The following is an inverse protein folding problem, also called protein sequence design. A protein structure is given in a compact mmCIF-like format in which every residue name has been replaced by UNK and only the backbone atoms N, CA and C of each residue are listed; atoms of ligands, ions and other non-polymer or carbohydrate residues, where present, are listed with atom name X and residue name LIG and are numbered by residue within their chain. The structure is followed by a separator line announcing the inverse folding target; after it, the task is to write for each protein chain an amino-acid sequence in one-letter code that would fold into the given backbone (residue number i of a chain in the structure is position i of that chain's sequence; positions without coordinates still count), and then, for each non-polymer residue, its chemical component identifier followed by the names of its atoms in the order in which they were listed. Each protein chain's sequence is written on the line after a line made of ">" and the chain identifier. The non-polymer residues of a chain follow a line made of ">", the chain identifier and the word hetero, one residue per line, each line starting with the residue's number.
data_IF_221665505864
#
_entry.id   IF_221665505864
#
_cell.length_a   1.000
_cell.length_b   1.000
_cell.length_c   1.000
_cell.angle_alpha   90.00
_cell.angle_beta   90.00
_cell.angle_gamma   90.00
#
_symmetry.space_group_name_H-M   'P 1'
#
loop_
_entity.id
_entity.type
_entity.pdbx_description
1 polymer ?
#
# COMPACT_ATOMS: atom_id res chain seq x y z
N UNK A 1 68.25 -56.78 8.03
CA UNK A 1 67.10 -57.73 8.44
C UNK A 1 65.66 -56.20 8.72
N UNK A 2 65.34 -56.19 7.49
CA UNK A 2 64.03 -55.14 6.98
C UNK A 2 63.46 -54.78 8.54
N UNK A 3 63.39 -53.15 8.38
CA UNK A 3 62.83 -52.38 9.11
C UNK A 3 61.48 -52.34 8.61
N UNK A 4 60.45 -52.38 9.47
CA UNK A 4 58.95 -52.74 9.21
C UNK A 4 58.01 -51.22 9.29
N UNK A 5 57.48 -50.60 8.25
CA UNK A 5 56.25 -49.79 8.26
C UNK A 5 55.83 -49.05 9.40
N UNK A 6 56.63 -47.90 9.53
CA UNK A 6 56.10 -46.37 10.75
C UNK A 6 56.11 -44.97 9.21
N UNK A 7 54.62 -45.22 8.47
CA UNK A 7 54.79 -44.73 7.50
C UNK A 7 53.23 -44.44 7.14
N UNK A 8 52.44 -44.26 7.80
CA UNK A 8 50.99 -44.76 7.42
C UNK A 8 49.98 -44.06 8.56
N UNK A 9 50.40 -42.71 8.94
CA UNK A 9 49.25 -42.24 9.14
C UNK A 9 49.50 -40.60 10.07
N UNK A 10 49.76 -39.60 8.65
CA UNK A 10 49.38 -38.25 8.57
C UNK A 10 48.57 -37.32 7.50
N UNK A 11 48.31 -38.00 7.24
CA UNK A 11 47.70 -36.82 5.86
C UNK A 11 45.89 -37.23 5.32
N UNK A 12 45.28 -37.47 6.74
CA UNK A 12 43.85 -37.23 6.67
C UNK A 12 43.24 -36.37 7.44
N UNK A 13 43.94 -35.79 7.47
CA UNK A 13 42.64 -34.61 9.05
C UNK A 13 42.89 -32.79 8.62
N UNK A 14 42.75 -32.73 7.26
CA UNK A 14 42.90 -31.26 6.88
C UNK A 14 41.53 -30.88 5.78
N UNK A 15 40.58 -31.44 5.90
CA UNK A 15 39.53 -31.05 4.97
C UNK A 15 38.14 -30.80 5.29
N UNK A 16 38.15 -30.07 6.64
CA UNK A 16 36.53 -29.82 7.34
C UNK A 16 36.78 -28.42 7.36
N UNK A 17 37.19 -27.81 7.39
CA UNK A 17 37.26 -26.05 7.63
C UNK A 17 36.52 -25.37 6.67
N UNK A 18 35.61 -26.11 5.70
CA UNK A 18 34.65 -25.05 4.64
C UNK A 18 33.32 -24.62 4.83
N UNK A 19 32.45 -24.48 6.05
CA UNK A 19 31.07 -24.39 6.37
C UNK A 19 30.96 -23.30 7.33
N UNK A 20 31.38 -22.59 7.38
CA UNK A 20 30.79 -21.65 8.31
C UNK A 20 30.65 -19.91 7.84
N UNK A 21 30.96 -19.80 6.61
CA UNK A 21 30.18 -18.09 6.36
C UNK A 21 28.97 -18.21 6.41
N UNK A 22 28.09 -18.06 6.99
CA UNK A 22 26.67 -17.78 6.58
C UNK A 22 26.56 -16.34 6.70
N UNK A 23 26.44 -15.73 5.56
CA UNK A 23 26.51 -14.11 5.72
C UNK A 23 25.21 -13.85 6.76
N UNK A 24 25.23 -12.82 7.57
CA UNK A 24 24.59 -12.45 8.23
C UNK A 24 23.22 -12.12 7.47
N UNK A 25 21.94 -12.40 8.09
CA UNK A 25 20.77 -12.09 7.33
C UNK A 25 20.42 -10.90 7.81
N UNK A 26 20.14 -9.58 6.84
CA UNK A 26 19.49 -8.19 7.55
C UNK A 26 18.53 -8.34 8.17
N UNK A 27 17.74 -8.04 9.33
CA UNK A 27 16.47 -8.30 10.53
C UNK A 27 15.88 -7.89 8.83
N UNK A 28 14.71 -8.22 9.19
CA UNK A 28 13.31 -8.13 8.42
C UNK A 28 12.89 -7.51 8.79
N UNK A 29 12.24 -6.06 8.32
CA UNK A 29 11.55 -5.06 9.45
C UNK A 29 10.06 -4.64 8.57
N UNK A 30 9.21 -5.16 9.01
CA UNK A 30 7.24 -4.72 8.91
C UNK A 30 6.86 -3.14 9.11
N UNK A 31 6.74 -2.33 8.17
CA UNK A 31 5.82 -1.38 8.16
C UNK A 31 4.45 -1.59 8.20
N UNK A 32 3.73 -0.17 9.15
CA UNK A 32 2.65 -0.23 8.28
C UNK A 32 2.57 1.48 8.18
N UNK A 33 1.76 1.83 7.38
CA UNK A 33 1.53 3.01 6.90
C UNK A 33 0.94 3.93 8.05
N UNK A 34 1.21 5.36 8.72
CA UNK A 34 1.31 6.09 9.80
C UNK A 34 -0.62 6.16 10.05
N UNK A 35 -1.50 5.64 10.97
CA UNK A 35 -2.89 6.00 10.94
C UNK A 35 -2.87 7.46 10.77
N UNK A 36 -4.25 7.45 9.40
CA UNK A 36 -3.99 8.95 9.20
C UNK A 36 -5.07 9.81 9.67
N UNK A 37 -4.73 11.31 10.04
CA UNK A 37 -5.29 12.27 11.15
C UNK A 37 -6.02 13.27 10.34
N UNK A 38 -7.37 13.20 10.00
CA UNK A 38 -8.26 13.53 8.96
C UNK A 38 -9.34 14.22 10.16
N UNK A 39 -9.49 15.66 9.88
CA UNK A 39 -10.22 16.44 10.78
C UNK A 39 -11.88 15.86 10.41
N UNK A 40 -12.67 15.37 11.40
CA UNK A 40 -13.91 15.08 11.13
C UNK A 40 -14.92 16.53 10.05
N UNK A 41 -15.79 15.76 9.07
CA UNK A 41 -16.35 16.80 8.46
C UNK A 41 -17.18 17.44 9.35
N UNK A 42 -17.25 19.14 8.96
CA UNK A 42 -18.21 20.12 9.87
C UNK A 42 -19.18 20.15 9.49
N UNK A 43 -19.81 19.63 8.16
CA UNK A 43 -21.37 19.54 7.58
C UNK A 43 -22.02 18.16 7.98
N UNK A 44 -23.56 17.96 7.44
CA UNK A 44 -24.24 16.90 7.86
C UNK A 44 -23.43 15.95 6.87
N UNK A 45 -23.50 14.44 7.41
CA UNK A 45 -23.07 13.40 6.67
C UNK A 45 -24.12 12.81 5.58
N UNK A 46 -23.23 12.64 4.47
CA UNK A 46 -24.28 11.72 3.33
C UNK A 46 -25.43 10.85 4.01
N UNK A 47 -26.53 10.69 3.48
CA UNK A 47 -26.91 9.59 4.39
C UNK A 47 -27.22 8.02 3.90
N UNK A 48 -26.15 7.84 3.41
CA UNK A 48 -25.56 6.74 1.83
C UNK A 48 -24.18 6.36 2.95
N UNK A 49 -24.74 4.74 2.80
CA UNK A 49 -23.20 3.47 3.54
C UNK A 49 -22.74 3.51 1.94
N UNK A 50 -21.44 3.61 2.33
CA UNK A 50 -20.20 4.03 1.65
C UNK A 50 -19.77 2.66 1.59
N UNK A 51 -19.17 1.32 0.36
CA UNK A 51 -18.18 0.47 0.99
C UNK A 51 -16.88 0.98 -0.44
N UNK A 52 -15.74 0.42 0.22
CA UNK A 52 -14.53 0.83 -0.31
C UNK A 52 -13.94 -0.48 -0.58
N UNK A 53 -13.88 -0.84 -1.68
CA UNK A 53 -13.36 -1.89 -2.26
C UNK A 53 -11.82 -2.08 -2.84
N UNK A 54 -11.14 -3.06 -2.28
CA UNK A 54 -9.63 -3.17 -2.33
C UNK A 54 -9.46 -2.89 -3.47
N UNK A 55 -8.38 -1.73 -3.99
CA UNK A 55 -8.11 -1.54 -5.15
C UNK A 55 -7.59 -2.69 -6.09
N UNK A 56 -8.03 -2.81 -7.22
CA UNK A 56 -7.46 -3.57 -8.26
C UNK A 56 -5.97 -3.13 -8.62
N UNK A 57 -4.63 -4.10 -8.91
CA UNK A 57 -3.31 -3.66 -9.55
C UNK A 57 -2.84 -4.50 -10.36
N UNK A 58 -1.65 -4.12 -10.82
CA UNK A 58 -0.88 -4.86 -11.44
C UNK A 58 -0.18 -6.22 -10.73
N UNK A 59 0.25 -6.90 -10.91
CA UNK A 59 0.58 -8.16 -10.43
C UNK A 59 2.09 -7.60 -9.54
N UNK A 60 2.64 -6.45 -10.09
CA UNK A 60 4.33 -5.98 -9.77
C UNK A 60 3.65 -4.91 -8.13
N UNK A 61 2.52 -4.77 -8.01
CA UNK A 61 1.75 -3.79 -6.76
C UNK A 61 1.37 -4.91 -5.98
N UNK A 62 0.97 -5.78 -6.27
CA UNK A 62 0.40 -6.55 -5.17
C UNK A 62 1.72 -7.09 -4.52
N UNK A 63 2.18 -6.70 -3.70
CA UNK A 63 3.68 -6.97 -2.77
C UNK A 63 3.23 -6.17 -1.74
N UNK A 64 4.40 -6.67 -0.73
CA UNK A 64 4.76 -6.51 0.80
C UNK A 64 6.15 -5.42 0.78
N UNK A 65 6.99 -5.32 -0.73
CA UNK A 65 7.75 -4.41 -1.01
C UNK A 65 7.42 -3.24 -1.04
N UNK A 66 8.49 -2.38 0.02
CA UNK A 66 8.38 -1.51 -0.16
C UNK A 66 8.59 -0.83 -1.59
N UNK A 67 8.20 -0.09 -2.80
CA UNK A 67 8.63 -0.14 -4.41
C UNK A 67 9.27 1.13 -4.29
N UNK A 68 10.32 0.99 -5.14
CA UNK A 68 11.10 2.35 -5.48
C UNK A 68 11.42 2.07 -7.57
N UNK A 69 11.35 3.16 -7.99
CA UNK A 69 11.35 2.98 -9.43
C UNK A 69 12.50 4.45 -9.47
N UNK A 70 13.80 3.48 -9.89
CA UNK A 70 14.95 4.54 -10.26
C UNK A 70 14.89 5.79 -11.40
N UNK A 71 14.21 4.91 -12.52
CA UNK A 71 14.42 5.01 -13.83
C UNK A 71 12.93 5.34 -14.80
N UNK A 72 12.05 5.17 -13.50
CA UNK A 72 11.41 5.52 -14.33
C UNK A 72 10.14 4.45 -14.59
N UNK A 73 11.28 2.98 -15.26
CA UNK A 73 10.80 2.18 -16.34
C UNK A 73 10.90 0.58 -15.32
N UNK A 74 11.49 1.03 -14.67
CA UNK A 74 12.28 -0.70 -13.58
C UNK A 74 11.56 -0.30 -12.30
N UNK A 75 10.79 -1.52 -11.56
CA UNK A 75 10.62 -1.15 -9.87
C UNK A 75 11.80 -2.50 -9.56
N UNK A 76 12.64 -1.76 -8.32
CA UNK A 76 13.14 -2.20 -7.14
C UNK A 76 12.08 -2.27 -5.87
N UNK A 77 12.89 -2.50 -4.80
CA UNK A 77 12.52 -2.46 -3.50
C UNK A 77 13.53 -2.68 -2.60
N UNK A 78 13.39 -1.75 -1.58
CA UNK A 78 14.39 -1.97 -0.26
C UNK A 78 14.73 -3.31 0.53
N UNK A 79 15.78 -3.07 0.68
CA UNK A 79 16.42 -4.37 1.17
C UNK A 79 15.76 -4.19 2.79
N UNK A 80 15.73 -5.60 3.71
CA UNK A 80 15.39 -5.62 5.07
C UNK A 80 13.87 -4.84 5.58
N UNK A 81 13.16 -3.49 4.15
CA UNK A 81 12.17 -3.42 4.36
C UNK A 81 11.15 -3.46 4.36
N UNK A 82 9.56 -4.17 4.81
CA UNK A 82 8.63 -4.46 4.09
C UNK A 82 7.59 -3.95 5.14
N UNK A 83 6.62 -3.97 3.72
CA UNK A 83 5.01 -3.41 4.65
C UNK A 83 4.19 -5.14 4.91
N UNK A 84 3.41 -4.48 6.05
CA UNK A 84 3.00 -5.74 6.78
C UNK A 84 1.98 -6.05 5.87
N UNK A 85 1.51 -5.45 4.77
CA UNK A 85 0.15 -6.07 3.86
C UNK A 85 0.69 -5.56 2.73
N UNK A 86 -0.11 -6.78 1.65
CA UNK A 86 0.17 -5.84 -0.01
C UNK A 86 -0.41 -4.32 0.00
N UNK A 87 0.46 -3.91 -1.45
CA UNK A 87 -0.11 -2.56 -1.32
C UNK A 87 -1.00 -2.09 -1.43
N UNK A 88 -2.14 -2.45 -2.17
CA UNK A 88 -3.21 -2.71 -2.47
C UNK A 88 -4.58 -2.59 -0.65
N UNK A 89 -3.95 -3.81 -0.02
CA UNK A 89 -4.79 -3.98 1.04
C UNK A 89 -4.49 -2.87 2.04
N UNK A 90 -3.15 -2.28 2.25
CA UNK A 90 -2.65 -0.87 2.82
C UNK A 90 -3.46 -0.14 2.79
N UNK A 91 -2.78 0.80 1.00
CA UNK A 91 -4.12 1.31 0.67
C UNK A 91 -5.58 1.96 1.03
N UNK A 92 -6.31 0.43 1.13
CA UNK A 92 -7.69 0.35 1.80
C UNK A 92 -8.02 0.71 2.93
N UNK A 93 -7.03 0.00 3.93
CA UNK A 93 -7.12 -0.22 5.14
C UNK A 93 -6.67 1.63 5.48
N UNK A 94 -5.74 2.54 4.88
CA UNK A 94 -5.76 3.79 5.33
C UNK A 94 -6.86 4.70 5.19
N UNK A 95 -7.58 4.18 3.79
CA UNK A 95 -8.84 4.71 3.31
C UNK A 95 -10.04 4.65 3.81
N UNK A 96 -10.33 3.28 4.47
CA UNK A 96 -11.32 3.25 5.17
C UNK A 96 -11.23 4.10 6.43
N UNK A 97 -9.95 4.10 7.29
CA UNK A 97 -9.58 4.90 8.68
C UNK A 97 -9.91 6.12 8.18
N UNK A 98 -9.50 6.75 7.10
CA UNK A 98 -9.43 8.33 7.02
C UNK A 98 -10.76 8.73 7.00
N UNK A 99 -11.93 7.87 6.11
CA UNK A 99 -13.32 7.82 5.53
C UNK A 99 -14.29 7.63 6.70
N UNK A 100 -13.67 6.87 7.73
CA UNK A 100 -15.36 6.98 9.25
C UNK A 100 -14.27 7.67 10.20
N UNK A 101 -12.80 8.22 10.28
CA UNK A 101 -12.60 9.60 10.97
C UNK A 101 -13.31 11.22 10.33
N UNK A 102 -13.27 11.18 9.23
CA UNK A 102 -13.77 12.51 8.45
C UNK A 102 -15.33 11.91 8.95
N UNK A 103 -16.18 10.98 8.42
CA UNK A 103 -17.45 11.01 9.12
C UNK A 103 -18.55 11.34 7.88
N UNK A 104 -18.01 11.49 6.48
CA UNK A 104 -18.77 12.50 5.94
C UNK A 104 -19.93 11.31 5.05
N UNK A 105 -19.88 9.98 5.83
CA UNK A 105 -21.14 8.97 5.42
C UNK A 105 -21.73 8.82 6.50
N UNK A 106 -22.80 7.79 6.20
CA UNK A 106 -23.86 7.15 7.40
C UNK A 106 -23.05 6.16 7.50
N UNK A 107 -22.32 5.34 6.83
CA UNK A 107 -21.38 4.05 7.09
C UNK A 107 -20.43 4.19 6.08
N UNK A 108 -19.29 3.60 6.70
CA UNK A 108 -18.36 3.04 5.45
C UNK A 108 -18.04 1.54 6.03
N UNK A 109 -17.78 0.79 4.98
CA UNK A 109 -17.31 -0.15 5.11
C UNK A 109 -16.46 -1.18 4.32
N UNK A 110 -16.17 -2.16 4.38
CA UNK A 110 -15.26 -2.66 2.93
C UNK A 110 -16.46 -4.21 2.31
N UNK A 111 -15.50 -4.88 1.51
CA UNK A 111 -15.84 -5.82 0.96
C UNK A 111 -16.06 -6.72 1.66
N UNK A 112 -15.21 -7.27 3.13
CA UNK A 112 -14.84 -8.28 3.84
C UNK A 112 -16.30 -8.17 4.77
N UNK A 113 -16.41 -7.04 4.67
CA UNK A 113 -17.95 -7.13 6.19
C UNK A 113 -19.12 -7.31 5.28
N UNK A 114 -19.85 -8.07 5.96
CA UNK A 114 -21.45 -8.28 4.98
C UNK A 114 -22.37 -7.53 5.59
N UNK A 115 -22.03 -5.92 5.30
CA UNK A 115 -23.03 -4.88 5.31
C UNK A 115 -23.69 -4.39 4.05
N UNK A 116 -24.88 -3.67 4.03
CA UNK A 116 -25.17 -3.08 3.04
C UNK A 116 -24.96 -1.77 2.25
N UNK A 117 -24.49 -1.36 1.20
CA UNK A 117 -24.12 -0.03 0.79
C UNK A 117 -24.56 0.45 -0.53
N UNK A 118 -24.84 1.78 -0.30
CA UNK A 118 -25.58 2.36 -1.70
C UNK A 118 -24.79 2.68 -2.48
N UNK A 119 -23.46 3.07 -2.32
CA UNK A 119 -22.37 3.34 -3.41
C UNK A 119 -21.29 2.00 -3.04
N UNK A 120 -20.48 1.84 -4.08
CA UNK A 120 -18.93 1.16 -4.20
C UNK A 120 -18.13 2.56 -4.62
N UNK A 121 -16.78 2.75 -3.54
CA UNK A 121 -15.92 3.00 -3.96
C UNK A 121 -14.98 1.89 -4.99
N UNK A 122 -14.68 1.85 -6.11
CA UNK A 122 -14.00 0.49 -7.01
C UNK A 122 -13.22 1.47 -7.28
N UNK A 123 -11.80 1.13 -7.50
CA UNK A 123 -10.18 1.61 -7.75
C UNK A 123 -9.60 1.12 -8.51
N UNK A 124 -8.33 1.13 -9.23
CA UNK A 124 -7.35 0.83 -10.07
C UNK A 124 -6.24 1.12 -8.99
N UNK A 125 -5.19 0.65 -8.76
CA UNK A 125 -3.79 1.16 -8.25
C UNK A 125 -2.62 1.25 -9.27
N UNK A 126 -2.40 2.57 -9.91
CA UNK A 126 -1.54 2.59 -10.98
C UNK A 126 -0.08 2.99 -10.66
N UNK A 127 0.10 3.28 -9.14
CA UNK A 127 1.24 3.65 -8.64
C UNK A 127 1.13 3.30 -7.40
N UNK A 128 2.11 3.04 -6.35
CA UNK A 128 2.14 3.02 -4.97
C UNK A 128 3.86 2.64 -4.83
N UNK A 129 4.59 3.87 -4.62
CA UNK A 129 6.15 3.71 -5.74
C UNK A 129 7.27 5.10 -4.77
N UNK A 130 8.11 5.00 -4.55
CA UNK A 130 8.68 6.06 -4.47
C UNK A 130 9.36 5.97 -6.02
N UNK A 131 9.75 7.48 -6.24
CA UNK A 131 10.30 7.57 -7.90
C UNK A 131 11.69 8.60 -7.88
N UNK A 132 12.36 8.01 -8.27
CA UNK A 132 13.88 8.77 -8.42
C UNK A 132 13.81 10.36 -10.15
N UNK A 133 13.86 11.52 -9.63
CA UNK A 133 13.53 12.53 -11.38
C UNK A 133 15.12 12.60 -10.69
N UNK A 134 15.81 12.40 -11.45
CA UNK A 134 17.56 13.01 -10.83
C UNK A 134 18.20 12.83 -9.59
N UNK A 135 18.08 13.17 -8.93
CA UNK A 135 18.77 12.94 -7.23
C UNK A 135 17.45 13.02 -6.58
N UNK A 136 16.20 13.79 -7.20
CA UNK A 136 15.08 13.99 -6.31
C UNK A 136 14.29 12.82 -6.42
N UNK A 137 13.97 12.49 -4.84
CA UNK A 137 13.51 11.19 -5.00
C UNK A 137 11.51 12.33 -4.02
N UNK A 138 10.54 11.10 -4.42
CA UNK A 138 9.23 11.56 -4.31
C UNK A 138 8.57 10.45 -3.56
N UNK A 139 7.59 9.97 -3.33
CA UNK A 139 6.98 9.28 -2.43
C UNK A 139 5.40 9.62 -3.97
N UNK A 140 5.18 8.23 -5.08
CA UNK A 140 4.17 9.20 -6.01
C UNK A 140 3.11 7.94 -5.60
N UNK A 141 1.72 8.02 -5.33
CA UNK A 141 0.48 7.10 -5.75
C UNK A 141 -0.25 7.59 -6.65
N UNK A 142 -0.70 6.86 -7.77
CA UNK A 142 -1.75 6.90 -8.73
C UNK A 142 -2.74 6.39 -9.09
N UNK A 143 -4.48 6.80 -8.58
CA UNK A 143 -5.29 5.88 -8.36
C UNK A 143 -6.52 6.09 -9.16
N UNK A 144 -6.69 5.13 -9.88
CA UNK A 144 -8.20 5.24 -10.55
C UNK A 144 -9.18 5.06 -9.65
N UNK A 145 -10.34 6.07 -9.90
CA UNK A 145 -11.29 5.41 -9.17
C UNK A 145 -12.56 5.76 -9.53
N UNK A 146 -13.56 4.94 -9.31
CA UNK A 146 -14.87 5.16 -9.69
C UNK A 146 -15.72 5.07 -8.64
N UNK A 147 -16.99 5.66 -8.50
CA UNK A 147 -18.66 5.59 -7.50
C UNK A 147 -19.36 4.40 -8.46
N UNK A 148 -19.48 3.39 -7.82
CA UNK A 148 -20.57 2.57 -8.53
C UNK A 148 -21.92 2.48 -7.85
N UNK A 149 -23.10 2.65 -8.53
CA UNK A 149 -23.99 2.35 -7.81
C UNK A 149 -24.60 0.31 -7.81
N UNK A 150 -24.07 -0.53 -7.17
CA UNK A 150 -24.03 -1.42 -6.87
C UNK A 150 -25.78 -2.10 -7.35
N UNK A 151 -26.63 -1.60 -7.11
CA UNK A 151 -28.10 -1.92 -7.52
C UNK A 151 -28.39 -1.79 -9.42
N UNK A 152 -27.97 -0.88 -9.77
CA UNK A 152 -27.95 -0.95 -11.24
C UNK A 152 -26.48 -1.09 -12.07
N UNK A 153 -25.37 -1.57 -11.42
CA UNK A 153 -23.68 -1.56 -11.89
C UNK A 153 -23.87 -0.03 -12.58
N UNK A 154 -24.44 0.97 -12.73
CA UNK A 154 -23.94 2.08 -13.26
C UNK A 154 -22.69 2.99 -12.71
N UNK A 155 -21.79 3.53 -13.10
CA UNK A 155 -20.75 4.34 -13.00
C UNK A 155 -21.62 5.20 -12.76
N UNK A 156 -21.49 5.91 -11.72
CA UNK A 156 -21.60 7.92 -10.93
C UNK A 156 -21.23 8.35 -11.31
N UNK A 157 -19.66 8.33 -11.20
CA UNK A 157 -18.73 8.57 -11.57
C UNK A 157 -17.14 8.25 -11.51
N UNK A 158 -16.27 8.85 -12.50
CA UNK A 158 -14.81 8.56 -12.41
C UNK A 158 -13.80 9.26 -12.66
N UNK A 159 -12.64 9.44 -11.58
CA UNK A 159 -11.65 10.44 -11.30
C UNK A 159 -10.92 9.38 -11.44
N UNK A 160 -9.11 10.22 -11.59
CA UNK A 160 -8.19 10.03 -11.67
C UNK A 160 -7.26 10.76 -10.50
N UNK A 161 -6.83 10.18 -9.86
CA UNK A 161 -5.98 11.01 -8.42
C UNK A 161 -4.28 10.68 -8.67
N UNK A 162 -3.54 11.55 -8.47
CA UNK A 162 -1.86 11.27 -8.92
C UNK A 162 -1.53 12.15 -7.72
N UNK A 163 -1.00 11.95 -6.85
CA UNK A 163 -0.54 12.51 -5.40
C UNK A 163 1.26 12.22 -5.36
N UNK A 164 1.92 13.40 -5.58
CA UNK A 164 3.32 13.61 -5.28
C UNK A 164 3.93 14.15 -4.26
N UNK A 165 4.23 13.49 -3.07
CA UNK A 165 5.48 14.14 -1.93
C UNK A 165 6.77 13.91 -2.33
N UNK A 166 7.38 15.10 -2.16
CA UNK A 166 8.63 14.77 -2.42
C UNK A 166 9.64 14.46 -1.15
N UNK A 167 10.71 13.91 -1.42
CA UNK A 167 11.63 13.33 0.06
C UNK A 167 12.40 14.42 0.11
N UNK A 168 12.70 14.56 1.31
CA UNK A 168 13.84 14.93 2.21
C UNK A 168 14.86 14.27 1.80
N UNK A 169 14.95 13.36 2.33
CA UNK A 169 15.72 11.73 2.23
C UNK A 169 15.20 10.74 2.04
N UNK A 170 15.90 9.83 1.72
CA UNK A 170 15.94 7.65 1.27
C UNK A 170 15.44 7.18 2.56
N UNK A 171 15.91 7.45 3.80
CA UNK A 171 15.62 6.84 4.83
C UNK A 171 14.36 6.30 4.91
N UNK A 172 14.13 4.69 5.46
CA UNK A 172 12.89 4.37 5.16
C UNK A 172 12.26 4.90 6.27
N UNK A 173 12.41 5.17 7.23
CA UNK A 173 11.27 5.45 7.72
C UNK A 173 10.96 6.91 7.32
N UNK A 174 11.71 7.67 6.78
CA UNK A 174 11.19 9.32 6.14
C UNK A 174 10.36 8.82 5.07
N UNK A 175 10.74 7.81 4.07
CA UNK A 175 9.88 7.22 2.98
C UNK A 175 8.12 6.89 3.57
N UNK A 176 8.34 5.77 4.36
CA UNK A 176 7.29 5.71 5.32
C UNK A 176 6.40 6.43 5.77
N UNK A 177 6.58 7.57 5.96
CA UNK A 177 6.27 9.06 6.72
C UNK A 177 5.51 9.61 5.52
N UNK A 178 5.88 9.86 4.57
CA UNK A 178 5.68 10.20 2.87
C UNK A 178 4.68 9.39 2.58
N UNK A 179 4.77 8.11 2.71
CA UNK A 179 3.71 7.34 2.07
C UNK A 179 2.29 7.65 3.22
N UNK A 180 2.61 7.93 4.39
CA UNK A 180 1.53 8.04 5.21
C UNK A 180 0.60 9.74 4.60
N UNK A 181 1.32 10.35 4.59
CA UNK A 181 1.06 12.30 4.39
C UNK A 181 0.51 11.97 2.79
N UNK A 182 1.16 11.05 1.59
CA UNK A 182 0.52 11.06 0.41
C UNK A 182 -1.12 10.12 0.19
N UNK A 183 -0.92 9.21 1.59
CA UNK A 183 -2.32 8.64 1.50
C UNK A 183 -3.34 9.31 2.11
N UNK A 184 -2.86 10.14 3.39
CA UNK A 184 -4.34 11.19 3.48
C UNK A 184 -4.02 12.03 3.06
N UNK A 185 -3.72 12.63 2.26
CA UNK A 185 -3.94 13.76 0.81
C UNK A 185 -4.63 12.98 -0.02
N UNK A 186 -4.43 11.64 -0.68
CA UNK A 186 -5.67 10.82 -2.04
C UNK A 186 -6.94 10.96 -1.01
N UNK A 187 -6.85 10.59 0.24
CA UNK A 187 -7.93 9.92 1.12
C UNK A 187 -8.72 11.41 1.16
N UNK A 188 -8.31 12.73 1.49
CA UNK A 188 -9.05 13.81 1.75
C UNK A 188 -9.69 14.29 0.28
N UNK A 189 -8.77 14.19 -0.84
CA UNK A 189 -9.57 14.36 -2.10
C UNK A 189 -10.42 13.18 -2.87
N UNK A 190 -9.91 12.43 -2.29
CA UNK A 190 -11.53 11.51 -2.65
C UNK A 190 -12.65 11.16 -1.91
N UNK A 191 -12.76 12.19 -0.49
CA UNK A 191 -13.74 12.09 0.27
C UNK A 191 -14.62 13.85 0.03
N UNK A 192 -13.55 15.04 -0.86
CA UNK A 192 -14.24 15.75 -1.08
C UNK A 192 -14.89 15.73 -2.36
N UNK A 193 -14.29 14.66 -3.57
CA UNK A 193 -14.61 13.90 -4.80
C UNK A 193 -15.95 13.24 -4.73
N UNK A 194 -16.11 12.60 -3.95
CA UNK A 194 -16.72 11.27 -3.54
C UNK A 194 -18.04 11.98 -3.27
N UNK A 195 -17.92 13.21 -2.01
CA UNK A 195 -19.76 14.09 -1.76
C UNK A 195 -20.00 14.77 -2.84
N UNK A 196 -18.81 15.51 -3.20
CA UNK A 196 -19.56 15.97 -4.71
C UNK A 196 -20.30 15.76 -6.06
N UNK A 197 -19.30 14.25 -6.02
CA UNK A 197 -20.71 13.30 -6.94
C UNK A 197 -21.83 12.60 -6.52
N UNK A 198 -21.83 12.51 -5.25
CA UNK A 198 -22.98 11.99 -4.51
C UNK A 198 -24.08 13.11 -3.99
N UNK A 199 -24.16 14.14 -4.49
CA UNK A 199 -24.86 14.90 -3.75
C UNK A 199 -26.45 14.77 -3.80
N UNK A 200 -26.49 14.57 -5.21
CA UNK A 200 -27.89 14.82 -5.70
C UNK A 200 -28.29 12.83 -5.86
N UNK A 201 -27.22 11.96 -5.06
CA UNK A 201 -27.93 10.59 -5.26
C UNK A 201 -28.45 10.00 -4.49
N UNK A 202 -29.92 9.54 -5.21
CA UNK A 202 -30.54 9.16 -4.20
C UNK A 202 -30.82 7.40 -4.60
N UNK A 203 -30.20 6.60 -3.50
CA UNK A 203 -29.97 5.12 -4.07
C UNK A 203 -31.30 4.25 -3.89
N UNK A 204 -31.34 3.41 -4.46
CA UNK A 204 -33.58 2.39 -4.75
C UNK A 204 -33.10 1.60 -3.21
N UNK A 205 -33.57 2.41 -2.28
CA UNK A 205 -33.96 1.45 -1.19
C UNK A 205 -34.90 0.35 -1.15
N UNK A 206 -34.59 -0.93 -1.28
CA UNK A 206 -35.86 -1.41 -1.16
C UNK A 206 -36.17 -1.77 -0.10
N UNK A 207 -37.50 -1.82 0.46
CA UNK A 207 -38.21 -1.95 1.72
C UNK A 207 -38.27 -2.88 1.94
#
# INVERSE_FOLDING_TARGET
>A
MTIRHLTAGLLLASALSACTVLPDREPLTFYQLPTPDLAPHSGAPLPLALRIITPSSSNALQTIRILVSPDGNTLSSYQGARWADPNPNLLREQLVQAFEQDGSFSAVSTETQSLQADVHLMSDLREFQTRYQGEQASVVIELDAKLIDPSTRAVLAAKRFSIQQPLEDTAIESVVNHFGTASEQLASELLAWSRSALGDFEPLRIQ
#
